data_IF_062783244277
#
_entry.id   IF_062783244277
#
_cell.length_a   1.000
_cell.length_b   1.000
_cell.length_c   1.000
_cell.angle_alpha   90.00
_cell.angle_beta   90.00
_cell.angle_gamma   90.00
#
_symmetry.space_group_name_H-M   'P 1'
#
loop_
_entity.id
_entity.type
_entity.pdbx_description
1 polymer ?
#
# COMPACT_ATOMS: atom_id res chain seq x y z
N UNK A 1 0.34 -2.27 12.74
CA UNK A 1 0.08 -1.02 13.33
C UNK A 1 -0.94 -0.80 13.81
N UNK A 2 -1.23 0.21 14.81
CA UNK A 2 -2.21 0.28 15.46
C UNK A 2 -2.63 2.23 15.65
N UNK A 3 -3.68 2.35 15.00
CA UNK A 3 -4.07 4.19 14.95
C UNK A 3 -5.44 3.83 15.26
N UNK A 4 -5.70 5.06 16.61
CA UNK A 4 -6.70 5.00 17.46
C UNK A 4 -8.30 5.71 16.09
N UNK A 5 -7.12 6.88 15.59
CA UNK A 5 -8.80 7.47 14.27
C UNK A 5 -8.80 6.45 13.50
N UNK A 6 -8.40 5.84 12.92
CA UNK A 6 -9.06 4.53 11.93
C UNK A 6 -9.78 3.62 12.34
N UNK A 7 -9.27 3.50 13.80
CA UNK A 7 -10.37 2.64 14.67
C UNK A 7 -11.53 3.12 14.91
N UNK A 8 -11.46 4.56 15.16
CA UNK A 8 -12.81 5.40 15.46
C UNK A 8 -13.43 5.68 14.34
N UNK A 9 -12.89 5.19 12.83
CA UNK A 9 -13.82 5.55 11.61
C UNK A 9 -13.33 6.99 11.17
N UNK A 10 -12.60 7.57 11.81
CA UNK A 10 -12.50 9.38 11.55
C UNK A 10 -11.46 9.61 10.34
N UNK A 11 -10.40 8.71 10.40
CA UNK A 11 -9.39 8.77 9.35
C UNK A 11 -9.16 7.30 8.70
N UNK A 12 -8.91 7.85 6.88
CA UNK A 12 -8.82 6.53 6.00
C UNK A 12 -7.80 6.60 5.28
N UNK A 13 -6.85 8.02 5.86
CA UNK A 13 -5.90 8.10 4.93
C UNK A 13 -4.63 6.69 4.85
N UNK A 14 -5.18 5.78 5.34
CA UNK A 14 -3.88 4.58 5.66
C UNK A 14 -5.25 3.42 5.29
N UNK A 15 -5.56 2.83 4.21
CA UNK A 15 -6.80 2.15 3.33
C UNK A 15 -6.37 0.80 3.96
N UNK A 16 -5.36 0.61 3.90
CA UNK A 16 -4.88 -0.87 4.18
C UNK A 16 -4.41 -1.12 5.39
N UNK A 17 -4.07 -0.69 6.66
CA UNK A 17 -3.68 -0.09 7.94
C UNK A 17 -3.85 -1.85 8.13
N UNK A 18 -5.04 -2.58 8.30
CA UNK A 18 -5.07 -4.07 8.56
C UNK A 18 -5.01 -5.11 7.96
N UNK A 19 -4.41 -4.96 6.74
CA UNK A 19 -3.55 -5.87 6.07
C UNK A 19 -2.03 -5.91 6.21
N UNK A 20 -1.54 -7.06 6.20
CA UNK A 20 -0.25 -7.08 6.64
C UNK A 20 0.28 -6.58 5.46
N UNK A 21 1.61 -6.33 5.25
CA UNK A 21 2.63 -5.39 3.75
C UNK A 21 2.74 -6.71 3.11
N UNK A 22 3.34 -7.67 3.58
CA UNK A 22 3.52 -9.01 2.47
C UNK A 22 2.11 -9.05 1.80
N UNK A 23 0.90 -8.96 2.17
CA UNK A 23 -0.26 -9.32 1.51
C UNK A 23 -0.77 -8.03 0.51
N UNK A 24 -0.46 -6.59 0.88
CA UNK A 24 -0.83 -5.45 0.20
C UNK A 24 0.22 -5.58 -1.10
N UNK A 25 1.48 -6.01 -0.50
CA UNK A 25 2.41 -5.94 -1.89
C UNK A 25 1.67 -7.14 -3.03
N UNK A 26 1.77 -7.82 -2.31
CA UNK A 26 1.04 -9.45 -3.49
C UNK A 26 -0.15 -8.91 -4.28
N UNK A 27 -1.23 -8.56 -3.65
CA UNK A 27 -1.99 -7.38 -4.12
C UNK A 27 -1.97 -6.41 -4.97
N UNK A 28 -0.83 -5.76 -4.46
CA UNK A 28 -0.23 -4.79 -5.70
C UNK A 28 -0.10 -5.14 -7.07
N UNK A 29 1.03 -5.96 -7.38
CA UNK A 29 1.69 -6.85 -7.80
C UNK A 29 0.66 -7.74 -8.84
N UNK A 30 -0.04 -8.22 -8.15
CA UNK A 30 -1.60 -9.06 -9.33
C UNK A 30 -2.28 -7.72 -9.69
N UNK A 31 -2.95 -6.80 -8.74
CA UNK A 31 -3.69 -5.94 -9.55
C UNK A 31 -2.39 -5.17 -10.79
N UNK A 32 -0.96 -4.77 -10.46
CA UNK A 32 -0.51 -4.29 -11.76
C UNK A 32 -0.39 -5.56 -13.01
N UNK A 33 -0.40 -5.95 -12.74
CA UNK A 33 0.13 -8.03 -13.46
C UNK A 33 -1.64 -7.37 -14.36
N UNK A 34 -2.78 -7.63 -14.37
CA UNK A 34 -3.78 -7.52 -14.33
C UNK A 34 -4.18 -6.01 -15.84
N UNK A 35 -3.60 -5.05 -14.92
CA UNK A 35 -3.58 -3.90 -15.57
C UNK A 35 -2.89 -3.90 -16.69
N UNK A 36 -1.71 -4.37 -16.94
CA UNK A 36 -0.27 -4.46 -17.90
C UNK A 36 -0.69 -5.72 -18.87
N UNK A 37 -1.86 -6.17 -19.08
CA UNK A 37 -2.10 -7.49 -19.83
C UNK A 37 -1.96 -6.98 -21.25
N UNK A 38 -2.41 -5.93 -21.66
CA UNK A 38 -2.70 -5.23 -22.99
C UNK A 38 -0.97 -5.31 -23.79
N UNK A 39 0.26 -5.21 -22.82
CA UNK A 39 1.27 -4.45 -22.45
C UNK A 39 2.15 -5.70 -22.85
N UNK A 40 3.69 -5.71 -23.71
CA UNK A 40 4.56 -6.47 -23.78
C UNK A 40 4.97 -6.43 -22.41
N UNK A 41 5.09 -6.95 -21.16
CA UNK A 41 6.23 -6.33 -19.78
C UNK A 41 7.17 -7.23 -20.31
N UNK A 42 8.38 -6.79 -19.83
CA UNK A 42 9.60 -7.57 -20.65
C UNK A 42 10.33 -8.24 -19.13
N UNK A 43 10.13 -7.43 -17.91
CA UNK A 43 10.39 -8.20 -16.51
C UNK A 43 9.57 -7.67 -15.35
N UNK A 44 9.20 -8.75 -14.17
CA UNK A 44 8.82 -8.44 -13.35
C UNK A 44 9.53 -8.59 -11.97
N UNK A 45 9.74 -7.46 -11.56
CA UNK A 45 10.71 -7.34 -10.43
C UNK A 45 10.19 -7.60 -9.19
N UNK A 46 11.15 -7.84 -8.21
CA UNK A 46 10.48 -8.19 -7.13
C UNK A 46 10.11 -6.57 -5.93
N UNK A 47 8.58 -6.34 -5.76
CA UNK A 47 8.62 -5.31 -4.76
C UNK A 47 9.35 -4.58 -4.21
N UNK A 48 9.63 -3.08 -4.17
CA UNK A 48 10.64 -2.34 -3.41
C UNK A 48 9.76 -1.98 -1.84
N UNK A 49 9.41 -2.40 -0.64
CA UNK A 49 9.43 -1.85 0.45
C UNK A 49 10.04 -1.09 1.62
N UNK A 50 9.60 0.29 1.74
CA UNK A 50 10.37 0.69 3.05
C UNK A 50 9.67 0.23 4.65
N UNK A 51 9.88 0.86 5.59
CA UNK A 51 9.00 0.63 7.33
C UNK A 51 7.62 0.85 7.06
N UNK A 52 7.21 -0.26 7.78
CA UNK A 52 6.16 -0.02 8.28
C UNK A 52 5.36 1.19 8.46
N UNK A 53 5.71 2.23 9.20
CA UNK A 53 5.59 3.03 10.19
C UNK A 53 6.97 4.50 10.17
N UNK A 54 6.56 5.42 9.88
CA UNK A 54 6.94 6.94 9.64
C UNK A 54 7.56 7.11 8.97
N UNK A 55 7.14 6.58 7.27
CA UNK A 55 7.89 6.72 5.90
C UNK A 55 6.94 8.19 5.66
N UNK A 56 5.82 8.67 6.25
CA UNK A 56 5.44 10.23 6.17
C UNK A 56 6.52 11.13 6.16
N UNK A 57 7.03 11.94 5.80
CA UNK A 57 8.00 13.13 6.25
C UNK A 57 7.37 14.33 6.29
N UNK A 58 5.70 14.81 5.69
CA UNK A 58 4.96 15.93 5.68
C UNK A 58 3.72 15.29 5.78
N UNK A 59 2.88 16.08 6.48
CA UNK A 59 1.55 16.04 6.84
C UNK A 59 0.37 17.29 6.12
N UNK A 60 -0.68 17.67 5.84
CA UNK A 60 -1.26 18.83 5.72
C UNK A 60 -2.65 18.15 6.21
N UNK A 61 -3.23 18.92 7.56
CA UNK A 61 -4.04 18.70 8.50
C UNK A 61 -5.32 20.06 7.71
N UNK A 62 -5.85 19.27 7.69
CA UNK A 62 -7.45 20.11 7.34
C UNK A 62 -8.46 19.85 7.71
#
# INVERSE_FOLDING_TARGET
MQCALYDAGRCRSCQWIEQPVSQQLTAKMADLQQLLTAHAVGEWCAPVSGPEQGFRNKAKMV
#
